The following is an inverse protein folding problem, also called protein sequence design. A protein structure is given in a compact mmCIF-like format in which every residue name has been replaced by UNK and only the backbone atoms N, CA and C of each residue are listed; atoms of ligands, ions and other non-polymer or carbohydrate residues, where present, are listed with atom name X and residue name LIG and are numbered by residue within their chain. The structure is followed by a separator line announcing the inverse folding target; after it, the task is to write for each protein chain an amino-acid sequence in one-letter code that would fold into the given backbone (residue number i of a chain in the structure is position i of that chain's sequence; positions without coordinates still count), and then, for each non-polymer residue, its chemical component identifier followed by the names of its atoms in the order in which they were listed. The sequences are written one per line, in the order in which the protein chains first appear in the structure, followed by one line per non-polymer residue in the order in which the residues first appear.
data_IF_895700908053
#
_entry.id   IF_895700908053
#
_cell.length_a   1.000
_cell.length_b   1.000
_cell.length_c   1.000
_cell.angle_alpha   90.00
_cell.angle_beta   90.00
_cell.angle_gamma   90.00
#
_symmetry.space_group_name_H-M   'P 1'
#
loop_
_entity.id
_entity.type
_entity.pdbx_description
1 polymer ?
#
# COMPACT_ATOMS: atom_id res chain seq x y z
N UNK A 1 2.92 0.91 26.89
CA UNK A 1 3.47 0.52 26.01
C UNK A 1 2.83 0.97 24.49
N UNK A 2 2.93 1.54 23.44
CA UNK A 2 1.93 1.88 22.97
C UNK A 2 1.89 0.65 21.51
N UNK A 3 0.49 0.69 21.46
CA UNK A 3 0.09 -0.37 20.59
C UNK A 3 -0.22 -0.14 19.01
N UNK A 4 1.00 -0.27 17.87
CA UNK A 4 0.99 0.25 16.83
C UNK A 4 -0.23 -0.28 16.08
N UNK A 5 -1.05 -0.10 15.44
CA UNK A 5 -1.95 -0.31 14.40
C UNK A 5 -1.71 0.00 12.74
N UNK A 6 -1.65 -0.74 11.82
CA UNK A 6 -1.40 -0.66 10.82
C UNK A 6 -2.61 -1.21 9.96
N UNK A 7 -3.28 0.10 9.11
CA UNK A 7 -4.03 -0.33 8.49
C UNK A 7 -3.81 -0.05 6.90
N UNK A 8 -3.57 -1.30 6.05
CA UNK A 8 -3.45 -1.60 4.30
C UNK A 8 -4.80 -0.96 4.13
N UNK A 9 -4.59 0.19 2.32
CA UNK A 9 -5.46 0.29 1.96
C UNK A 9 -5.03 0.03 0.58
N UNK A 10 -5.84 -0.66 0.07
CA UNK A 10 -5.01 -1.62 -1.33
C UNK A 10 -6.42 -2.00 -2.37
N UNK A 11 -5.93 -1.74 -3.71
CA UNK A 11 -6.67 -1.45 -4.85
C UNK A 11 -6.15 -1.32 -5.88
N UNK A 12 -7.35 -1.16 -6.73
CA UNK A 12 -6.22 -0.72 -8.50
C UNK A 12 -5.96 0.60 -8.33
N UNK A 13 -5.45 0.92 -9.38
CA UNK A 13 -5.31 2.27 -9.77
C UNK A 13 -6.40 3.59 -9.63
N UNK A 14 -6.69 4.53 -9.40
CA UNK A 14 -7.84 5.31 -9.13
C UNK A 14 -9.26 4.54 -8.76
N UNK A 15 -8.70 4.45 -7.94
CA UNK A 15 -9.84 3.41 -6.71
C UNK A 15 -9.97 4.66 -5.26
N UNK A 16 -8.95 5.86 -5.25
CA UNK A 16 -9.26 6.76 -3.95
C UNK A 16 -8.44 6.58 -2.83
N UNK A 17 -7.43 5.58 -3.05
CA UNK A 17 -5.95 4.94 -2.02
C UNK A 17 -6.06 6.17 -1.26
N UNK A 18 -5.40 6.88 -1.65
CA UNK A 18 -3.93 7.95 -1.13
C UNK A 18 -5.45 8.92 -0.35
N UNK A 19 -6.08 9.46 -1.39
CA UNK A 19 -6.86 10.37 -0.77
C UNK A 19 -7.94 10.02 0.40
N UNK A 20 -8.26 8.64 0.54
CA UNK A 20 -8.57 8.10 1.51
C UNK A 20 -7.71 7.93 2.97
N UNK A 21 -6.53 7.25 2.32
CA UNK A 21 -5.39 6.57 3.45
C UNK A 21 -5.13 8.56 4.35
N UNK A 22 -5.05 9.69 3.24
CA UNK A 22 -4.46 10.86 3.71
C UNK A 22 -6.32 11.40 4.84
N UNK A 23 -7.09 10.90 4.60
CA UNK A 23 -8.13 11.48 5.04
C UNK A 23 -8.65 10.82 6.52
N UNK A 24 -8.39 9.67 6.55
CA UNK A 24 -8.34 8.29 8.05
C UNK A 24 -7.22 9.27 8.50
N UNK A 25 -5.80 9.76 8.27
CA UNK A 25 -4.67 10.22 8.94
C UNK A 25 -5.30 11.79 9.63
N UNK A 26 -5.71 12.56 8.79
CA UNK A 26 -6.41 13.78 9.07
C UNK A 26 -7.63 13.76 9.79
N UNK A 27 -8.10 12.39 10.03
CA UNK A 27 -9.29 12.05 11.24
C UNK A 27 -8.98 11.83 12.41
N UNK A 28 -8.14 11.13 12.37
CA UNK A 28 -7.94 10.19 13.73
C UNK A 28 -6.72 11.11 14.54
N UNK A 29 -5.97 12.11 13.99
CA UNK A 29 -4.84 12.70 14.48
C UNK A 29 -5.19 13.22 15.38
N UNK A 30 -6.70 13.84 15.56
CA UNK A 30 -6.90 14.81 17.09
C UNK A 30 -7.11 13.75 18.28
N UNK A 31 -7.29 12.43 17.97
CA UNK A 31 -7.17 11.27 19.41
C UNK A 31 -6.42 10.60 19.46
N UNK A 32 -5.69 10.22 18.77
CA UNK A 32 -4.13 8.90 17.71
C UNK A 32 -2.90 10.31 17.65
N UNK A 33 -2.16 9.29 17.71
CA UNK A 33 -0.56 9.67 16.79
C UNK A 33 -0.95 8.93 15.55
N UNK A 34 -1.04 9.52 14.17
CA UNK A 34 -1.41 8.99 13.30
C UNK A 34 -0.26 9.45 12.18
N UNK A 35 0.41 8.68 11.10
CA UNK A 35 0.54 8.92 9.92
C UNK A 35 -0.03 8.42 8.95
N UNK A 36 0.49 9.04 7.38
CA UNK A 36 0.01 8.64 6.55
C UNK A 36 1.45 7.83 6.04
N UNK A 37 1.53 6.24 5.28
CA UNK A 37 2.64 5.87 4.92
C UNK A 37 2.94 6.22 3.34
N UNK A 38 3.36 7.12 2.62
CA UNK A 38 3.31 6.77 1.62
C UNK A 38 3.08 5.80 0.46
N UNK A 39 2.80 4.95 -1.06
CA UNK A 39 3.27 4.51 -1.79
C UNK A 39 4.41 4.46 -2.50
N UNK A 40 5.85 3.78 -2.33
CA UNK A 40 7.29 3.41 -2.53
C UNK A 40 7.23 3.49 -3.80
N UNK A 41 6.34 2.77 -4.68
CA UNK A 41 6.53 3.14 -5.92
C UNK A 41 5.84 4.79 -6.63
N UNK A 42 5.10 5.08 -6.22
CA UNK A 42 5.27 6.65 -6.31
C UNK A 42 5.83 7.80 -6.30
N UNK A 43 6.64 7.34 -4.59
CA UNK A 43 8.21 8.10 -4.79
C UNK A 43 8.89 7.90 -5.69
N UNK A 44 9.30 6.22 -6.01
CA UNK A 44 9.91 6.15 -7.26
C UNK A 44 10.12 6.73 -8.57
N UNK A 45 8.57 6.63 -8.79
CA UNK A 45 8.18 7.70 -10.21
C UNK A 45 8.56 9.08 -10.26
N UNK A 46 8.05 9.46 -8.82
CA UNK A 46 8.64 10.97 -8.70
C UNK A 46 10.13 11.48 -8.64
N UNK A 47 11.09 10.40 -8.34
CA UNK A 47 12.17 10.63 -8.32
C UNK A 47 12.49 10.17 -10.09
N UNK A 48 12.16 9.50 -10.35
CA UNK A 48 13.00 8.79 -11.93
C UNK A 48 12.26 9.52 -12.56
N UNK A 49 11.14 9.68 -12.57
CA UNK A 49 10.92 10.53 -13.99
C UNK A 49 10.05 9.31 -14.72
N UNK A 50 10.17 7.77 -14.34
CA UNK A 50 9.87 6.31 -15.09
C UNK A 50 9.10 5.53 -13.70
N UNK A 51 8.75 4.30 -14.35
CA UNK A 51 8.19 3.19 -14.06
C UNK A 51 9.51 2.33 -13.37
N UNK A 52 9.46 1.86 -12.53
CA UNK A 52 10.56 0.95 -11.78
C UNK A 52 10.90 -0.23 -12.76
N UNK A 53 11.73 -1.18 -13.14
CA UNK A 53 11.96 -1.96 -13.55
C UNK A 53 12.06 -3.50 -12.92
N UNK A 54 12.02 -4.64 -13.63
CA UNK A 54 11.92 -5.85 -13.08
C UNK A 54 13.10 -6.22 -11.62
N UNK A 55 14.06 -5.62 -11.76
CA UNK A 55 15.25 -5.76 -11.14
C UNK A 55 15.13 -4.75 -9.57
N UNK A 56 14.36 -3.95 -10.03
CA UNK A 56 13.90 -2.54 -9.04
C UNK A 56 13.08 -2.99 -8.13
N UNK A 57 11.97 -3.90 -8.38
CA UNK A 57 10.94 -4.25 -7.61
C UNK A 57 11.22 -5.00 -6.37
N UNK A 58 12.42 -5.28 -5.96
CA UNK A 58 12.81 -5.75 -4.70
C UNK A 58 12.71 -4.63 -3.78
N UNK A 59 13.66 -3.50 -4.00
CA UNK A 59 13.94 -2.62 -3.50
C UNK A 59 12.50 -1.38 -3.16
N UNK A 60 11.43 -1.67 -4.09
CA UNK A 60 10.53 -0.68 -3.60
C UNK A 60 9.64 -1.00 -2.93
N UNK A 61 9.45 -2.95 -2.94
CA UNK A 61 8.84 -3.63 -2.03
C UNK A 61 9.70 -3.67 -0.40
N UNK A 62 10.89 -3.68 -0.37
CA UNK A 62 11.52 -3.34 0.57
C UNK A 62 11.40 -1.71 1.72
N UNK A 63 11.47 -0.79 0.24
CA UNK A 63 11.37 0.83 1.08
C UNK A 63 9.85 1.00 1.65
N UNK A 64 8.72 0.28 0.86
CA UNK A 64 7.67 0.11 1.81
C UNK A 64 7.59 -0.19 2.99
N UNK A 65 8.39 -1.18 3.13
CA UNK A 65 8.33 -1.71 4.63
C UNK A 65 9.24 -0.93 5.93
N UNK A 66 10.36 -0.22 5.09
CA UNK A 66 11.10 0.92 6.18
C UNK A 66 10.08 2.32 6.40
N UNK A 67 9.66 2.33 5.05
CA UNK A 67 9.17 3.64 5.54
C UNK A 67 7.73 3.00 6.39
N UNK A 68 7.71 2.11 6.76
CA UNK A 68 6.21 1.74 8.20
C UNK A 68 6.85 1.75 8.90
N UNK A 69 8.19 1.26 9.44
CA UNK A 69 8.93 0.68 10.32
C UNK A 69 9.04 2.21 11.04
N UNK A 70 9.97 3.27 10.22
CA UNK A 70 10.47 4.47 10.48
C UNK A 70 9.71 5.26 10.55
N UNK A 71 8.59 5.23 10.13
CA UNK A 71 7.39 6.35 10.85
C UNK A 71 6.65 5.83 12.24
N UNK A 72 6.65 4.04 12.24
CA UNK A 72 6.03 3.51 13.35
C UNK A 72 7.50 4.03 14.76
N UNK A 73 8.07 3.57 14.57
CA UNK A 73 9.53 4.11 15.82
C UNK A 73 9.45 5.50 15.85
N UNK A 74 9.36 6.65 14.96
CA UNK A 74 9.43 8.10 14.82
C UNK A 74 7.87 8.66 15.92
N UNK A 75 6.88 7.96 15.96
CA UNK A 75 5.89 8.10 16.61
C UNK A 75 5.82 7.61 17.69
N UNK A 76 6.32 6.25 18.26
CA UNK A 76 6.58 5.67 19.67
C UNK A 76 7.40 6.71 20.44
N UNK A 77 8.53 7.34 20.01
CA UNK A 77 9.73 8.33 20.72
C UNK A 77 8.87 9.28 21.00
N UNK A 78 8.23 9.59 20.08
CA UNK A 78 7.47 11.50 20.45
C UNK A 78 6.11 11.39 21.20
N UNK A 79 5.18 9.81 21.26
CA UNK A 79 4.04 9.80 22.04
C UNK A 79 3.99 8.58 22.93
N UNK A 80 5.08 8.26 23.56
CA UNK A 80 5.51 7.55 24.53
C UNK A 80 4.13 6.92 25.86
N UNK A 81 3.39 8.06 25.98
CA UNK A 81 1.94 8.08 26.49
C UNK A 81 1.12 7.45 25.46
N UNK A 82 1.34 7.45 24.54
CA UNK A 82 -0.23 6.87 23.59
C UNK A 82 -0.71 5.94 24.03
N UNK A 83 -1.92 5.31 24.03
CA UNK A 83 -2.20 3.63 23.99
C UNK A 83 -2.06 3.02 22.75
N UNK A 84 -2.54 3.63 21.46
CA UNK A 84 -2.12 3.32 19.90
C UNK A 84 -1.97 4.47 18.95
N UNK A 85 -0.97 3.95 18.10
CA UNK A 85 -0.52 4.69 17.24
C UNK A 85 -1.15 4.04 16.44
N UNK A 86 -1.81 5.36 15.18
CA UNK A 86 -2.20 4.36 13.96
C UNK A 86 -1.37 4.80 12.69
N UNK A 87 -0.73 3.61 11.91
CA UNK A 87 -0.89 3.53 10.26
C UNK A 87 -1.13 3.52 9.26
N UNK A 88 -1.52 4.58 8.51
CA UNK A 88 -2.55 4.34 7.56
C UNK A 88 -1.59 4.19 6.13
N UNK A 89 -1.23 2.97 5.44
CA UNK A 89 -0.75 2.71 4.70
C UNK A 89 -1.19 2.77 3.07
N UNK A 90 -0.63 4.02 2.47
CA UNK A 90 -1.17 3.82 0.60
C UNK A 90 -0.52 2.38 -0.05
N UNK A 91 -1.15 1.09 -0.09
CA UNK A 91 -0.46 0.39 -0.60
C UNK A 91 0.38 -0.49 0.42
N UNK A 92 0.68 -1.47 -0.22
CA UNK A 92 1.44 -2.92 0.59
C UNK A 92 2.64 -3.49 -0.24
N UNK A 93 3.47 -4.40 0.09
CA UNK A 93 4.32 -5.05 -0.46
C UNK A 93 3.62 -6.36 -1.71
N UNK A 94 2.47 -6.17 -1.06
CA UNK A 94 1.50 -7.72 -1.69
C UNK A 94 1.19 -6.56 -2.99
N UNK A 95 1.16 -5.77 -3.10
CA UNK A 95 0.77 -4.79 -4.34
C UNK A 95 2.25 -5.14 -5.24
N UNK A 96 2.75 -4.81 -4.86
CA UNK A 96 4.33 -4.83 -6.03
C UNK A 96 4.37 -5.91 -6.42
N UNK A 97 4.43 -7.14 -5.75
CA UNK A 97 4.10 -8.36 -6.58
C UNK A 97 3.46 -8.66 -7.19
N UNK A 98 2.21 -8.13 -7.15
CA UNK A 98 0.95 -8.54 -8.16
C UNK A 98 1.46 -7.74 -9.11
N UNK A 99 1.63 -6.44 -9.33
CA UNK A 99 1.84 -5.53 -10.01
C UNK A 99 3.07 -6.10 -11.21
N UNK A 100 4.44 -6.84 -10.69
CA UNK A 100 5.58 -7.49 -11.15
C UNK A 100 5.03 -8.85 -11.65
N UNK A 101 4.17 -9.75 -11.28
CA UNK A 101 3.39 -10.40 -11.79
C UNK A 101 2.86 -10.65 -13.33
N UNK A 102 2.30 -9.19 -13.39
CA UNK A 102 1.13 -8.65 -14.06
C UNK A 102 2.35 -7.91 -15.48
N UNK A 103 2.96 -6.89 -15.19
CA UNK A 103 3.91 -6.53 -15.96
C UNK A 103 5.58 -7.05 -16.54
N UNK A 104 5.65 -8.13 -15.63
CA UNK A 104 6.96 -9.26 -16.37
C UNK A 104 6.80 -10.76 -15.95
N UNK A 105 5.78 -10.98 -15.60
CA UNK A 105 5.31 -12.02 -15.57
C UNK A 105 5.41 -13.21 -14.82
N UNK A 106 5.98 -12.56 -13.73
CA UNK A 106 6.73 -12.91 -12.20
C UNK A 106 6.92 -11.95 -11.55
N UNK A 107 6.81 -12.57 -9.92
CA UNK A 107 7.98 -11.30 -9.38
C UNK A 107 8.74 -12.55 -8.55
N UNK A 108 10.15 -11.80 -8.28
CA UNK A 108 11.15 -12.32 -8.00
C UNK A 108 10.95 -13.13 -6.52
N UNK A 109 12.20 -13.74 -5.76
CA UNK A 109 11.62 -14.41 -4.31
C UNK A 109 11.66 -13.60 -3.53
N UNK A 110 12.56 -12.17 -3.64
CA UNK A 110 12.43 -11.35 -2.52
C UNK A 110 11.54 -10.79 -2.72
N UNK A 111 10.94 -10.07 -3.44
CA UNK A 111 9.43 -9.76 -3.65
C UNK A 111 8.61 -10.57 -2.92
N UNK A 112 8.36 -11.32 -3.28
CA UNK A 112 7.69 -12.50 -2.98
C UNK A 112 7.63 -13.12 -1.64
N UNK A 113 8.65 -12.34 -1.18
CA UNK A 113 8.92 -13.08 0.59
C UNK A 113 8.68 -11.82 1.46
N UNK A 114 8.72 -10.54 1.06
CA UNK A 114 8.21 -9.22 1.25
C UNK A 114 6.95 -9.54 1.31
N UNK A 115 6.47 -9.72 -0.01
CA UNK A 115 5.06 -9.44 -0.08
C UNK A 115 3.92 -10.73 0.78
N UNK A 116 4.70 -11.47 0.99
CA UNK A 116 3.77 -12.82 1.86
C UNK A 116 4.06 -12.19 3.62
N UNK A 117 4.97 -11.36 4.34
CA UNK A 117 4.60 -10.88 5.29
C UNK A 117 3.39 -9.37 5.17
N UNK A 118 2.48 -10.01 5.37
CA UNK A 118 1.07 -9.07 5.20
C UNK A 118 0.76 -9.02 6.53
N UNK A 119 1.67 -8.45 7.72
CA UNK A 119 1.59 -7.75 8.73
C UNK A 119 0.44 -6.64 8.98
N UNK A 120 -1.07 -6.53 9.08
CA UNK A 120 -1.43 -5.05 8.61
C UNK A 120 -2.87 -5.80 9.85
N UNK A 121 -3.07 -4.88 10.92
CA UNK A 121 -4.71 -5.09 11.85
C UNK A 121 -5.84 -5.03 11.02
N UNK A 122 -5.62 -4.57 9.88
CA UNK A 122 -6.79 -3.99 9.38
C UNK A 122 -6.24 -3.82 7.32
N UNK A 123 -7.16 -4.52 7.03
CA UNK A 123 -6.80 -4.49 5.14
C UNK A 123 -8.32 -4.03 4.14
N UNK A 124 -7.91 -2.40 3.94
CA UNK A 124 -9.35 -2.40 3.26
C UNK A 124 -8.84 -2.23 1.51
N UNK A 125 -9.84 -3.16 1.38
CA UNK A 125 -9.83 -2.98 -0.32
C UNK A 125 -10.89 -1.97 -0.59
N UNK A 126 -10.28 -1.37 -1.88
CA UNK A 126 -11.13 -0.58 -2.41
C UNK A 126 -11.96 -0.75 -3.78
N UNK A 127 -13.05 -0.20 -4.05
CA UNK A 127 -13.32 -0.82 -5.25
C UNK A 127 -13.09 0.41 -6.34
N UNK A 128 -13.87 -0.35 -7.45
CA UNK A 128 -13.51 0.27 -9.32
C UNK A 128 -14.85 1.15 -8.85
N UNK A 129 -15.22 2.38 -8.42
CA UNK A 129 -16.58 2.96 -8.24
C UNK A 129 -16.52 4.13 -8.39
N UNK A 130 -14.87 4.85 -8.90
CA UNK A 130 -14.93 6.19 -9.33
C UNK A 130 -14.35 5.89 -11.17
N UNK A 131 -14.88 7.00 -11.85
CA UNK A 131 -14.65 7.03 -13.18
C UNK A 131 -12.81 6.67 -13.12
N UNK A 132 -12.74 6.03 -14.14
CA UNK A 132 -11.06 6.37 -14.53
C UNK A 132 -10.49 7.59 -15.05
N UNK A 133 -9.61 8.34 -14.84
CA UNK A 133 -8.95 9.49 -15.08
C UNK A 133 -7.05 8.75 -15.62
N UNK A 134 -6.76 9.24 -16.20
CA UNK A 134 -5.49 9.30 -16.64
C UNK A 134 -4.72 10.12 -15.77
N UNK A 135 -3.73 9.51 -15.22
CA UNK A 135 -2.48 10.04 -14.23
C UNK A 135 -0.90 9.73 -15.05
N UNK A 136 -0.77 10.11 -16.35
CA UNK A 136 0.25 10.35 -16.69
C UNK A 136 0.94 8.48 -16.81
N UNK A 137 2.47 8.33 -16.15
CA UNK A 137 2.86 7.46 -16.19
C UNK A 137 2.85 5.63 -15.93
N UNK A 138 1.35 6.65 -14.61
CA UNK A 138 1.37 5.51 -13.12
C UNK A 138 -0.13 4.24 -14.33
N UNK A 139 -0.71 5.48 -14.91
CA UNK A 139 -2.30 4.41 -15.27
C UNK A 139 -2.24 4.27 -16.93
N UNK A 140 -2.49 2.85 -17.00
CA UNK A 140 -2.85 2.57 -18.29
C UNK A 140 -4.08 2.66 -19.00
N UNK A 141 -5.09 1.84 -18.42
CA UNK A 141 -6.24 1.66 -18.91
C UNK A 141 -7.38 1.38 -18.15
N UNK A 142 -9.00 1.52 -18.28
CA UNK A 142 -10.05 1.18 -17.60
C UNK A 142 -9.99 -0.37 -17.49
N UNK A 143 -9.30 -0.83 -18.31
CA UNK A 143 -9.31 -2.19 -18.38
C UNK A 143 -7.73 -2.80 -17.92
N UNK A 144 -7.04 -2.19 -18.30
CA UNK A 144 -5.73 -2.57 -17.04
C UNK A 144 -6.31 -2.36 -15.39
N UNK A 145 -6.98 -1.88 -15.15
CA UNK A 145 -7.38 -1.35 -13.68
C UNK A 145 -8.21 -2.67 -13.06
N UNK A 146 -9.37 -2.89 -14.39
CA UNK A 146 -9.87 -4.01 -13.87
C UNK A 146 -9.29 -5.12 -14.00
N UNK A 147 -8.27 -5.55 -14.66
CA UNK A 147 -7.48 -6.50 -14.16
C UNK A 147 -6.67 -6.71 -12.94
N UNK A 148 -5.69 -5.81 -12.91
CA UNK A 148 -5.52 -5.47 -11.48
C UNK A 148 -6.45 -5.54 -9.94
N UNK A 149 -7.84 -5.26 -10.35
CA UNK A 149 -8.40 -5.26 -9.12
C UNK A 149 -8.80 -7.02 -8.96
N UNK A 150 -9.11 -7.67 -9.59
CA UNK A 150 -9.53 -9.21 -10.15
C UNK A 150 -8.25 -9.79 -9.52
N UNK A 151 -7.13 -9.50 -9.59
CA UNK A 151 -5.50 -10.08 -9.34
C UNK A 151 -5.54 -9.62 -8.01
N UNK A 152 -5.88 -8.56 -7.82
CA UNK A 152 -5.69 -8.39 -6.00
C UNK A 152 -6.56 -8.89 -4.97
N UNK A 153 -8.06 -9.19 -5.62
CA UNK A 153 -8.92 -9.73 -4.91
C UNK A 153 -8.85 -11.32 -4.56
N UNK A 154 -8.15 -12.34 -6.09
CA UNK A 154 -7.98 -13.37 -5.94
C UNK A 154 -6.37 -13.56 -5.51
N UNK A 155 -5.48 -12.78 -4.80
CA UNK A 155 -4.68 -13.22 -4.12
C UNK A 155 -4.91 -12.86 -2.92
N UNK A 156 -5.68 -12.02 -2.10
CA UNK A 156 -6.25 -12.09 -1.18
C UNK A 156 -6.96 -12.95 -0.50
N UNK A 157 -7.80 -13.79 -1.19
CA UNK A 157 -8.52 -14.98 -1.38
C UNK A 157 -7.56 -15.99 -1.42
N UNK A 158 -6.82 -16.41 -2.04
CA UNK A 158 -5.55 -17.38 -2.17
C UNK A 158 -4.88 -17.84 -0.72
N UNK A 159 -4.64 -16.13 -0.31
CA UNK A 159 -3.82 -16.49 0.80
C UNK A 159 -4.29 -16.47 2.14
N UNK A 160 -5.79 -16.02 2.36
CA UNK A 160 -6.62 -16.13 3.16
C UNK A 160 -6.64 -15.03 3.70
N UNK A 161 -5.81 -13.96 3.29
CA UNK A 161 -6.19 -12.64 4.01
C UNK A 161 -6.96 -12.11 4.79
N UNK A 162 -7.77 -11.68 5.18
CA UNK A 162 -8.78 -10.86 5.52
C UNK A 162 -8.71 -9.72 5.30
N UNK A 163 -9.80 -9.21 4.65
CA UNK A 163 -10.06 -7.77 3.94
C UNK A 163 -11.61 -7.05 4.34
N UNK A 164 -11.29 -6.30 4.18
CA UNK A 164 -12.94 -5.06 4.20
C UNK A 164 -13.28 -4.32 2.70
N UNK A 165 -14.21 -4.38 2.51
CA UNK A 165 -14.63 -3.96 1.08
C UNK A 165 -14.97 -2.42 1.04
N UNK A 166 -14.77 -1.47 0.97
CA UNK A 166 -14.88 -0.29 1.11
C UNK A 166 -14.88 0.44 -0.53
#
# INVERSE_FOLDING_TARGET
MSHIIKIAIIGAECTGKTTLAKKLTEMYQSKYPSAFIPEAVRLFVEENNRTPKEEEQAGIAARQKELEEKLAAQLMLEHQDAEFILLFCDTTPLLTSIYSEIIFGTADATVKKIAQDHSYDLTLFTQIDFPWKSDGIMRDSPLAQAKVHYRIQAKLDSLKLPYEII
#
